data_IF_975969380776
#
_entry.id   IF_975969380776
#
_cell.length_a   1.000
_cell.length_b   1.000
_cell.length_c   1.000
_cell.angle_alpha   90.00
_cell.angle_beta   90.00
_cell.angle_gamma   90.00
#
_symmetry.space_group_name_H-M   'P 1'
#
loop_
_entity.id
_entity.type
_entity.pdbx_description
1 polymer ?
#
# COMPACT_ATOMS: atom_id res chain seq x y z
N UNK A 1 -7.52 -18.27 -13.71
CA UNK A 1 -8.11 -17.79 -14.90
C UNK A 1 -6.47 -17.97 -16.02
N UNK A 2 -6.38 -18.13 -16.90
CA UNK A 2 -5.07 -17.72 -17.68
C UNK A 2 -4.84 -16.87 -17.95
N UNK A 3 -3.54 -16.43 -17.97
CA UNK A 3 -3.04 -15.27 -19.03
C UNK A 3 -3.84 -14.61 -19.78
N UNK A 4 -4.19 -14.06 -20.45
CA UNK A 4 -4.37 -13.30 -21.70
C UNK A 4 -3.18 -13.32 -22.71
N UNK A 5 -3.43 -14.42 -23.39
CA UNK A 5 -2.15 -14.63 -24.61
C UNK A 5 -1.58 -13.40 -25.22
N UNK A 6 0.05 -13.46 -24.50
CA UNK A 6 1.37 -12.09 -24.68
C UNK A 6 1.62 -11.12 -23.73
N UNK A 7 0.72 -11.62 -22.38
CA UNK A 7 1.20 -10.87 -21.35
C UNK A 7 1.89 -11.04 -20.77
N UNK A 8 3.12 -10.18 -20.14
CA UNK A 8 4.16 -10.76 -18.85
C UNK A 8 3.74 -9.51 -18.17
N UNK A 9 3.57 -10.32 -16.88
CA UNK A 9 3.01 -9.80 -15.62
C UNK A 9 4.50 -10.59 -14.42
N UNK A 10 4.87 -9.36 -13.79
CA UNK A 10 5.58 -10.18 -13.05
C UNK A 10 5.91 -9.01 -11.72
N UNK A 11 6.97 -9.36 -10.56
CA UNK A 11 7.64 -8.76 -9.54
C UNK A 11 8.64 -8.00 -9.95
N UNK A 12 8.70 -6.61 -9.60
CA UNK A 12 9.84 -5.59 -9.84
C UNK A 12 10.63 -5.79 -7.97
N UNK A 13 11.68 -7.10 -8.24
CA UNK A 13 12.45 -7.13 -7.06
C UNK A 13 13.82 -6.52 -7.26
N UNK A 14 14.65 -5.56 -6.27
CA UNK A 14 15.86 -5.78 -6.29
C UNK A 14 16.17 -5.22 -4.86
N UNK A 15 17.70 -4.74 -4.20
CA UNK A 15 18.32 -4.99 -2.82
C UNK A 15 17.83 -3.41 -2.89
N UNK A 16 17.76 -3.53 -1.36
CA UNK A 16 17.53 -1.62 -0.43
C UNK A 16 18.68 -1.06 -1.32
N UNK A 17 17.83 -0.26 -1.66
CA UNK A 17 18.78 0.91 -2.78
C UNK A 17 18.14 2.63 -1.92
N UNK A 18 19.08 3.54 -2.64
CA UNK A 18 18.59 4.99 -2.52
C UNK A 18 17.79 5.38 -3.92
N UNK A 19 16.59 6.32 -3.84
CA UNK A 19 15.57 6.45 -5.18
C UNK A 19 15.85 7.77 -4.95
N UNK A 20 16.30 8.47 -6.30
CA UNK A 20 16.22 9.63 -6.64
C UNK A 20 14.64 10.61 -6.57
N UNK A 21 13.76 9.89 -6.93
CA UNK A 21 12.72 10.27 -7.28
C UNK A 21 11.61 10.24 -5.42
N UNK A 22 12.13 8.91 -4.82
CA UNK A 22 10.99 9.04 -3.62
C UNK A 22 12.31 9.77 -2.75
N UNK A 23 12.99 10.72 -2.92
CA UNK A 23 14.09 10.90 -1.76
C UNK A 23 14.36 10.23 -0.86
N UNK A 24 14.35 9.16 -0.74
CA UNK A 24 14.67 8.41 0.46
C UNK A 24 15.42 6.96 -0.01
N UNK A 25 15.60 6.31 1.11
CA UNK A 25 16.10 4.42 0.99
C UNK A 25 14.90 3.55 0.38
N UNK A 26 14.66 2.78 -0.34
CA UNK A 26 13.81 1.89 -0.50
C UNK A 26 14.29 0.77 -0.37
N UNK A 27 13.35 -0.36 0.22
CA UNK A 27 13.59 -2.04 0.98
C UNK A 27 12.28 -2.05 0.51
N UNK A 28 12.47 -3.37 0.32
CA UNK A 28 11.41 -4.35 -0.58
C UNK A 28 10.30 -4.69 0.88
N UNK A 29 9.23 -4.54 0.73
CA UNK A 29 7.80 -4.79 1.78
C UNK A 29 7.60 -6.33 1.20
N UNK A 30 7.60 -7.56 2.19
CA UNK A 30 6.80 -8.76 1.20
C UNK A 30 5.47 -8.42 2.24
N UNK A 31 4.46 -7.28 1.67
CA UNK A 31 3.42 -7.85 2.06
C UNK A 31 2.84 -8.20 0.77
N UNK A 32 1.15 -8.64 0.76
CA UNK A 32 0.37 -8.98 -0.10
C UNK A 32 -0.15 -8.17 -1.02
N UNK A 33 -0.08 -7.43 -0.88
CA UNK A 33 -0.62 -5.99 -2.09
C UNK A 33 0.41 -6.63 -3.73
N UNK A 34 1.39 -6.76 -3.61
CA UNK A 34 2.04 -6.86 -5.13
C UNK A 34 1.33 -7.98 -5.41
N UNK A 35 0.90 -9.47 -5.05
CA UNK A 35 0.16 -10.06 -5.69
C UNK A 35 -1.12 -9.81 -6.15
N UNK A 36 -1.79 -9.06 -5.35
CA UNK A 36 -3.22 -8.46 -5.62
C UNK A 36 -3.25 -7.56 -6.81
N UNK A 37 -2.07 -6.71 -6.53
CA UNK A 37 -1.58 -5.98 -8.20
C UNK A 37 -1.22 -6.57 -9.15
N UNK A 38 -0.17 -7.87 -9.36
CA UNK A 38 0.16 -8.83 -10.41
C UNK A 38 -1.33 -9.60 -10.64
N UNK A 39 -2.42 -9.49 -9.87
CA UNK A 39 -3.56 -10.28 -10.02
C UNK A 39 -4.50 -9.44 -10.89
N UNK A 40 -4.47 -8.18 -10.82
CA UNK A 40 -5.27 -6.93 -10.90
C UNK A 40 -4.73 -6.84 -12.61
N UNK A 41 -3.66 -6.69 -12.87
CA UNK A 41 -3.09 -6.63 -14.42
C UNK A 41 -2.96 -7.86 -15.02
N UNK A 42 -3.02 -9.25 -14.62
CA UNK A 42 -3.52 -9.84 -15.32
C UNK A 42 -4.82 -10.42 -16.06
N UNK A 43 -5.64 -9.59 -15.08
CA UNK A 43 -7.27 -9.57 -15.56
C UNK A 43 -7.58 -8.19 -16.49
N UNK A 44 -6.85 -7.22 -16.61
CA UNK A 44 -7.09 -5.71 -17.26
C UNK A 44 -6.26 -5.39 -18.01
N UNK A 45 -6.98 -5.69 -19.22
CA UNK A 45 -6.07 -4.69 -20.36
C UNK A 45 -5.09 -3.46 -19.94
N UNK A 46 -5.72 -2.23 -19.36
CA UNK A 46 -5.65 -1.13 -19.06
C UNK A 46 -3.83 -0.81 -18.59
N UNK A 47 -3.46 -2.32 -17.89
CA UNK A 47 -2.28 -2.15 -17.30
C UNK A 47 -1.11 -2.57 -18.75
N UNK A 48 -1.33 -2.99 -19.85
CA UNK A 48 -0.45 -3.11 -20.92
C UNK A 48 0.31 -4.44 -20.94
N UNK A 49 0.98 -4.71 -21.92
CA UNK A 49 1.28 -5.89 -22.52
C UNK A 49 1.87 -6.46 -21.77
N UNK A 50 3.20 -5.43 -21.10
CA UNK A 50 4.21 -5.74 -20.44
C UNK A 50 4.16 -5.28 -18.65
N UNK A 51 3.93 -6.03 -18.05
CA UNK A 51 3.70 -5.09 -16.93
C UNK A 51 4.22 -5.32 -15.64
N UNK A 52 5.10 -4.46 -14.31
CA UNK A 52 5.53 -5.05 -13.23
C UNK A 52 5.78 -4.34 -12.36
N UNK A 53 5.64 -4.69 -11.41
CA UNK A 53 5.04 -4.01 -9.96
C UNK A 53 5.92 -4.60 -8.76
N UNK A 54 6.22 -3.82 -8.11
CA UNK A 54 7.35 -3.75 -6.46
C UNK A 54 6.59 -2.97 -5.28
N UNK A 55 6.47 -3.66 -4.32
CA UNK A 55 6.16 -2.70 -3.01
C UNK A 55 7.32 -2.20 -2.24
N UNK A 56 7.97 -1.04 -1.75
CA UNK A 56 8.90 -0.85 -1.64
C UNK A 56 8.45 0.07 0.02
N UNK A 57 9.24 -0.35 1.35
CA UNK A 57 8.85 1.00 2.09
C UNK A 57 9.96 2.03 1.88
N UNK A 58 9.69 3.19 2.25
CA UNK A 58 10.40 4.22 2.07
C UNK A 58 10.86 4.63 3.09
N UNK A 59 12.34 4.44 3.69
CA UNK A 59 12.47 5.48 4.40
C UNK A 59 13.76 6.38 4.66
N UNK A 60 13.68 7.34 4.97
CA UNK A 60 14.78 8.86 5.06
C UNK A 60 15.93 8.75 5.17
N UNK A 61 16.50 7.74 6.26
CA UNK A 61 17.77 7.36 6.67
C UNK A 61 17.80 5.78 6.28
N UNK A 62 18.96 5.06 6.21
CA UNK A 62 19.46 3.80 6.18
C UNK A 62 20.07 2.98 7.09
N UNK A 63 20.22 3.71 8.35
CA UNK A 63 20.00 3.70 9.85
C UNK A 63 19.03 3.29 10.60
N UNK A 64 17.73 4.29 9.90
CA UNK A 64 16.61 3.70 10.65
C UNK A 64 15.74 2.40 9.76
N UNK A 65 16.71 2.56 8.65
CA UNK A 65 15.85 1.22 7.77
C UNK A 65 16.37 0.18 8.38
N UNK A 66 17.59 0.13 8.99
CA UNK A 66 18.38 -1.36 9.53
C UNK A 66 17.61 -1.50 10.75
N UNK A 67 18.04 0.03 11.74
CA UNK A 67 17.42 -0.24 12.86
C UNK A 67 16.29 -0.70 12.90
N UNK A 68 15.24 -0.43 12.20
CA UNK A 68 13.66 -0.99 11.93
C UNK A 68 13.47 -2.37 11.46
N UNK A 69 14.70 -2.94 10.38
CA UNK A 69 14.80 -4.73 10.06
C UNK A 69 15.35 -5.01 11.51
N UNK A 70 16.34 -4.69 11.54
CA UNK A 70 16.67 -5.47 13.35
C UNK A 70 15.63 -5.65 13.87
N UNK A 71 15.18 -4.59 14.68
CA UNK A 71 13.77 -4.60 15.56
C UNK A 71 12.92 -5.38 15.15
N UNK A 72 12.59 -5.58 14.13
CA UNK A 72 11.39 -6.56 13.65
C UNK A 72 12.23 -7.82 13.67
N UNK A 73 13.31 -8.01 13.26
CA UNK A 73 13.66 -9.24 13.55
C UNK A 73 13.65 -9.76 14.58
N UNK A 74 14.56 -8.68 15.61
CA UNK A 74 14.91 -8.75 16.88
C UNK A 74 13.24 -9.47 17.71
N UNK A 75 11.92 -8.86 17.21
CA UNK A 75 10.77 -9.35 17.46
C UNK A 75 10.28 -10.56 17.08
N UNK A 76 10.62 -10.82 15.92
CA UNK A 76 10.44 -12.59 15.38
C UNK A 76 11.00 -13.36 16.52
N UNK A 77 12.74 -13.28 16.66
CA UNK A 77 13.05 -14.08 17.64
C UNK A 77 12.56 -13.89 18.57
N UNK A 78 12.10 -13.06 19.44
CA UNK A 78 11.78 -12.92 20.84
C UNK A 78 10.37 -13.59 20.92
N UNK A 79 9.39 -13.72 19.80
CA UNK A 79 8.30 -14.49 20.00
C UNK A 79 8.80 -15.82 19.56
N UNK A 80 9.69 -16.62 19.51
CA UNK A 80 10.47 -17.84 19.28
C UNK A 80 10.62 -18.09 20.85
N UNK A 81 10.95 -17.07 21.62
CA UNK A 81 11.64 -17.56 22.88
C UNK A 81 9.84 -17.58 24.09
N UNK A 82 9.97 -18.48 24.57
CA UNK A 82 9.01 -17.96 25.66
C UNK A 82 8.80 -17.23 26.74
N UNK A 83 9.77 -16.98 27.78
CA UNK A 83 10.09 -16.25 28.33
C UNK A 83 10.09 -14.57 27.65
N UNK A 84 10.00 -14.38 26.60
CA UNK A 84 10.48 -13.33 26.11
C UNK A 84 9.50 -12.66 25.14
N UNK A 85 8.35 -14.08 24.81
CA UNK A 85 7.63 -13.82 24.10
C UNK A 85 5.99 -13.38 25.08
N UNK A 86 6.09 -13.65 26.09
CA UNK A 86 4.93 -13.39 27.73
C UNK A 86 5.38 -11.89 28.13
N UNK A 87 7.16 -11.38 27.75
CA UNK A 87 7.55 -10.02 27.86
C UNK A 87 6.71 -9.03 27.13
N UNK A 88 6.77 -9.74 25.56
CA UNK A 88 6.57 -9.13 24.46
C UNK A 88 4.76 -9.09 24.71
N UNK A 89 3.82 -9.93 24.93
CA UNK A 89 2.69 -10.26 24.76
C UNK A 89 1.91 -9.15 25.98
N UNK A 90 2.45 -8.34 27.00
CA UNK A 90 2.45 -7.63 28.04
C UNK A 90 2.50 -6.20 27.48
N UNK A 91 3.01 -5.51 26.36
CA UNK A 91 3.38 -4.37 26.17
C UNK A 91 1.83 -4.13 24.92
N UNK A 92 1.09 -4.78 24.46
CA UNK A 92 -0.28 -4.13 23.97
C UNK A 92 -0.92 -5.39 24.13
N UNK A 93 -2.08 -5.86 24.93
CA UNK A 93 -2.95 -6.48 25.23
C UNK A 93 -3.45 -7.28 24.01
N UNK A 94 -4.09 -7.94 23.54
CA UNK A 94 -4.93 -8.08 22.24
C UNK A 94 -6.42 -7.61 22.46
N UNK A 95 -6.75 -6.77 21.44
CA UNK A 95 -7.88 -6.01 21.69
C UNK A 95 -8.01 -4.41 22.35
N UNK A 96 -6.77 -4.25 22.97
CA UNK A 96 -7.08 -2.53 23.10
C UNK A 96 -6.62 -1.66 22.29
N UNK A 97 -5.88 -1.96 21.04
CA UNK A 97 -5.72 -1.03 19.86
C UNK A 97 -5.42 0.23 20.32
N UNK A 98 -5.16 1.09 19.25
CA UNK A 98 -4.47 2.15 19.94
C UNK A 98 -5.91 3.14 20.15
N UNK A 99 -5.46 4.07 21.10
CA UNK A 99 -6.41 5.44 21.40
C UNK A 99 -6.75 6.00 20.72
N UNK A 100 -8.09 6.70 20.39
CA UNK A 100 -8.45 7.91 19.61
C UNK A 100 -7.38 8.87 19.52
N UNK A 101 -6.95 9.89 20.39
CA UNK A 101 -5.81 10.30 19.86
C UNK A 101 -4.30 10.17 19.64
N UNK A 102 -4.30 8.86 19.58
CA UNK A 102 -3.26 7.78 18.96
C UNK A 102 -3.47 7.67 17.53
N UNK A 103 -4.85 7.35 17.19
CA UNK A 103 -5.47 7.44 15.71
C UNK A 103 -5.24 8.71 14.92
N UNK A 104 -5.55 9.69 15.68
CA UNK A 104 -5.96 11.14 15.24
C UNK A 104 -4.58 11.98 14.76
N UNK A 105 -3.95 11.46 15.84
CA UNK A 105 -2.10 11.65 14.88
C UNK A 105 -1.43 10.95 14.13
N UNK A 106 -2.08 9.56 13.81
CA UNK A 106 -1.52 8.83 12.55
C UNK A 106 -2.10 9.58 11.16
N UNK A 107 -1.04 9.36 10.51
CA UNK A 107 -1.33 9.22 9.18
C UNK A 107 -0.87 7.91 8.32
N UNK A 108 -1.03 7.61 7.07
CA UNK A 108 0.08 7.33 5.95
C UNK A 108 -0.01 8.06 4.54
N UNK A 109 0.78 7.74 3.38
CA UNK A 109 1.65 7.85 2.58
C UNK A 109 1.88 6.98 1.56
N UNK A 110 1.36 6.90 0.32
CA UNK A 110 1.79 5.55 -0.67
C UNK A 110 1.86 6.25 -1.96
N UNK A 111 3.62 6.52 -2.48
CA UNK A 111 3.54 7.34 -3.73
C UNK A 111 3.67 5.42 -4.54
N UNK A 112 2.90 5.92 -5.60
CA UNK A 112 2.96 5.05 -7.28
C UNK A 112 3.86 5.90 -8.25
N UNK A 113 5.07 5.18 -8.06
CA UNK A 113 5.91 5.79 -9.54
C UNK A 113 5.73 5.12 -10.45
N UNK A 114 4.93 5.40 -11.21
CA UNK A 114 4.91 4.36 -12.92
C UNK A 114 5.35 4.96 -13.93
N UNK A 115 6.37 4.12 -14.57
CA UNK A 115 7.43 4.22 -15.61
C UNK A 115 6.65 3.67 -17.06
N UNK A 116 6.26 4.70 -18.12
CA UNK A 116 6.00 3.58 -19.04
C UNK A 116 7.08 4.17 -20.32
N UNK A 117 6.95 3.93 -21.52
CA UNK A 117 7.65 4.46 -23.26
C UNK A 117 8.01 5.61 -22.66
N UNK A 118 6.84 6.60 -22.86
CA UNK A 118 7.29 7.76 -23.11
C UNK A 118 7.03 8.96 -21.88
N UNK A 119 6.52 8.54 -21.01
CA UNK A 119 6.47 9.31 -19.70
C UNK A 119 6.76 8.57 -18.13
N UNK A 120 6.82 9.05 -17.28
CA UNK A 120 6.35 8.85 -15.46
C UNK A 120 5.40 9.52 -15.11
N UNK A 121 4.98 8.78 -14.25
CA UNK A 121 3.79 9.45 -13.70
C UNK A 121 3.88 8.84 -12.25
N UNK A 122 3.55 10.29 -10.89
CA UNK A 122 3.95 10.21 -9.77
C UNK A 122 2.14 10.13 -9.46
N UNK A 123 1.37 9.24 -8.76
CA UNK A 123 0.20 9.44 -8.27
C UNK A 123 0.80 9.17 -6.80
N UNK A 124 0.04 10.32 -5.68
CA UNK A 124 -0.19 9.94 -4.07
C UNK A 124 -1.68 10.00 -3.82
N UNK A 125 -1.51 9.05 -2.62
CA UNK A 125 -2.84 7.91 -1.69
C UNK A 125 -2.38 8.26 -0.10
N UNK A 126 -2.98 8.99 0.20
CA UNK A 126 -2.86 9.48 1.07
C UNK A 126 -4.29 9.48 2.51
N UNK A 127 -3.93 9.67 3.67
CA UNK A 127 -5.19 9.46 4.66
C UNK A 127 -4.92 9.15 6.58
N UNK A 128 -5.37 9.21 6.70
CA UNK A 128 -5.79 9.24 8.53
C UNK A 128 -4.91 7.86 9.26
N UNK A 129 -5.17 7.23 10.02
CA UNK A 129 -4.83 6.16 10.44
C UNK A 129 -5.16 4.95 9.85
N UNK A 130 -3.84 3.90 9.17
CA UNK A 130 -3.92 2.98 8.55
C UNK A 130 -4.36 2.17 8.94
N UNK A 131 -4.13 1.94 10.26
CA UNK A 131 -4.30 0.46 11.08
C UNK A 131 -5.50 0.00 11.58
N UNK A 132 -6.43 1.39 11.71
CA UNK A 132 -7.62 1.05 11.65
C UNK A 132 -9.12 1.91 11.01
N UNK A 133 -8.74 3.53 10.79
CA UNK A 133 -10.06 3.80 10.71
C UNK A 133 -9.82 4.42 8.96
N UNK A 134 -9.04 4.18 8.32
CA UNK A 134 -9.02 3.87 7.03
C UNK A 134 -9.13 3.18 6.48
N UNK A 135 -8.59 1.59 7.58
CA UNK A 135 -8.82 0.03 6.75
C UNK A 135 -10.30 -0.20 7.18
N UNK A 136 -11.17 0.30 8.02
CA UNK A 136 -12.31 0.53 8.35
C UNK A 136 -13.14 0.72 7.29
N UNK A 137 -12.72 1.76 6.53
CA UNK A 137 -13.22 3.29 5.94
C UNK A 137 -12.84 2.39 4.58
N UNK A 138 -11.78 2.16 4.13
CA UNK A 138 -11.69 1.23 3.33
C UNK A 138 -12.76 -0.28 2.67
N UNK A 139 -12.76 -0.98 4.19
CA UNK A 139 -13.71 -2.14 3.90
C UNK A 139 -15.16 -1.47 3.49
N UNK A 140 -15.46 -0.88 4.37
CA UNK A 140 -16.70 -0.45 4.33
C UNK A 140 -17.26 0.23 3.03
N UNK A 141 -17.06 1.04 2.15
CA UNK A 141 -16.50 1.92 0.93
C UNK A 141 -16.81 0.71 -0.04
N UNK A 142 -15.89 -0.45 0.11
CA UNK A 142 -16.07 -1.59 -0.81
C UNK A 142 -17.05 -2.37 -0.48
N UNK A 143 -17.97 -2.45 0.31
CA UNK A 143 -18.93 -3.26 0.82
C UNK A 143 -20.55 -2.58 -0.22
N UNK A 144 -19.82 -0.84 0.60
CA UNK A 144 -21.47 0.06 -0.01
C UNK A 144 -21.20 -0.23 -1.88
N UNK A 145 -20.02 -0.18 -2.30
CA UNK A 145 -19.25 -0.21 -3.42
C UNK A 145 -20.80 -1.48 -4.50
N UNK A 146 -20.20 -2.28 -3.75
CA UNK A 146 -20.50 -3.44 -4.20
C UNK A 146 -22.16 -4.05 -4.38
N UNK A 147 -22.65 -3.34 -3.55
CA UNK A 147 -24.29 -3.32 -2.75
C UNK A 147 -24.89 -2.11 -3.97
N UNK A 148 -24.09 -1.29 -4.27
CA UNK A 148 -25.07 -0.05 -4.69
C UNK A 148 -24.96 0.40 -6.00
N UNK A 149 -23.63 0.23 -6.06
CA UNK A 149 -23.28 1.15 -7.77
C UNK A 149 -22.72 0.10 -8.91
N UNK A 150 -23.12 0.80 -10.20
CA UNK A 150 -23.01 -0.03 -11.24
C UNK A 150 -22.05 -0.52 -11.72
N UNK A 151 -21.36 -1.73 -11.90
CA UNK A 151 -20.32 -2.27 -11.72
C UNK A 151 -20.51 -3.29 -12.87
N UNK A 152 -19.14 -3.93 -13.49
CA UNK A 152 -18.85 -4.66 -14.84
C UNK A 152 -19.62 -5.89 -14.36
N UNK A 153 -20.47 -6.53 -14.94
CA UNK A 153 -20.70 -7.80 -14.81
C UNK A 153 -19.77 -8.91 -14.59
N UNK A 154 -19.23 -9.04 -13.75
CA UNK A 154 -18.00 -9.40 -13.68
C UNK A 154 -18.63 -10.61 -12.07
N UNK A 155 -17.67 -12.36 -11.87
CA UNK A 155 -18.12 -13.15 -10.69
C UNK A 155 -16.82 -13.76 -10.50
N UNK A 156 -16.84 -14.09 -9.18
CA UNK A 156 -16.13 -14.87 -8.67
C UNK A 156 -14.98 -14.50 -7.80
N UNK A 157 -14.18 -15.38 -7.81
CA UNK A 157 -12.95 -14.20 -6.82
C UNK A 157 -12.13 -12.75 -7.93
N UNK A 158 -12.75 -11.74 -7.12
CA UNK A 158 -12.01 -10.61 -8.15
C UNK A 158 -11.07 -9.52 -7.65
N UNK A 159 -10.16 -9.11 -7.69
CA UNK A 159 -9.65 -7.95 -7.01
C UNK A 159 -10.19 -6.70 -7.24
N UNK A 160 -10.18 -5.43 -5.95
CA UNK A 160 -10.96 -4.10 -6.45
C UNK A 160 -10.92 -3.63 -7.14
N UNK A 161 -10.09 -3.64 -8.18
CA UNK A 161 -9.61 -3.10 -9.06
C UNK A 161 -10.25 -3.82 -10.34
N UNK A 162 -10.48 -4.86 -10.54
CA UNK A 162 -11.28 -5.69 -11.36
C UNK A 162 -12.57 -5.76 -11.66
N UNK A 163 -13.42 -5.63 -9.89
CA UNK A 163 -14.77 -5.60 -9.28
C UNK A 163 -15.31 -4.18 -9.44
N UNK A 164 -14.53 -3.21 -8.86
CA UNK A 164 -15.29 -1.94 -8.98
C UNK A 164 -14.62 -0.72 -9.04
N UNK A 165 -13.02 -1.03 -9.67
CA UNK A 165 -12.13 0.03 -10.03
C UNK A 165 -12.87 1.56 -9.63
N UNK A 166 -13.16 2.82 -10.91
CA UNK A 166 -12.81 3.64 -10.38
C UNK A 166 -14.46 4.18 -9.80
N UNK A 167 -15.34 3.30 -9.53
CA UNK A 167 -16.18 3.92 -8.70
C UNK A 167 -16.04 3.44 -6.97
N UNK A 168 -15.02 2.40 -6.84
CA UNK A 168 -14.34 2.39 -5.28
C UNK A 168 -13.73 3.78 -5.55
N UNK A 169 -12.90 3.85 -6.52
CA UNK A 169 -12.11 5.58 -6.21
C UNK A 169 -12.57 6.30 -5.98
N UNK A 170 -14.07 6.65 -6.42
CA UNK A 170 -15.13 8.07 -6.38
C UNK A 170 -15.61 8.00 -5.03
N UNK A 171 -15.89 6.40 -4.49
CA UNK A 171 -16.09 6.33 -2.54
C UNK A 171 -15.11 6.76 -1.94
N UNK A 172 -14.16 6.14 -2.12
CA UNK A 172 -12.90 6.52 -1.30
C UNK A 172 -12.14 7.79 -1.02
N UNK A 173 -12.44 8.48 -2.23
CA UNK A 173 -12.22 10.04 -2.07
C UNK A 173 -13.31 10.99 -1.52
N UNK A 174 -14.76 10.27 -1.63
CA UNK A 174 -15.88 11.41 -1.02
C UNK A 174 -15.62 11.19 0.55
N UNK A 175 -15.28 9.56 0.83
CA UNK A 175 -14.51 9.34 2.70
C UNK A 175 -13.56 10.04 2.87
N UNK A 176 -12.87 10.58 1.91
CA UNK A 176 -11.43 11.30 2.69
C UNK A 176 -10.63 10.68 2.63
N UNK A 177 -10.48 9.75 1.52
CA UNK A 177 -9.32 9.59 0.99
C UNK A 177 -8.72 10.73 0.01
N UNK A 178 -7.10 10.89 0.22
CA UNK A 178 -6.47 11.44 -0.77
C UNK A 178 -6.16 10.65 -2.14
N UNK A 179 -6.49 10.65 -3.11
CA UNK A 179 -5.86 10.64 -4.27
C UNK A 179 -5.83 11.50 -5.01
N UNK A 180 -4.47 12.06 -5.23
CA UNK A 180 -3.50 12.41 -6.92
C UNK A 180 -2.53 12.57 -7.63
N UNK A 181 -2.60 12.61 -9.01
CA UNK A 181 -1.50 13.18 -9.81
C UNK A 181 0.00 14.07 -9.70
N UNK A 182 0.54 13.83 -9.18
CA UNK A 182 1.90 15.15 -9.04
C UNK A 182 2.20 15.27 -10.51
N UNK A 183 2.08 16.66 -10.57
CA UNK A 183 2.23 17.30 -12.04
C UNK A 183 3.56 17.86 -11.90
N UNK A 184 4.59 17.36 -10.42
CA UNK A 184 5.72 17.43 -10.76
C UNK A 184 6.85 16.51 -9.79
N UNK A 185 7.78 15.56 -9.76
CA UNK A 185 8.57 14.90 -9.03
C UNK A 185 8.41 15.43 -7.71
N UNK A 186 8.33 14.76 -6.67
CA UNK A 186 7.80 14.94 -5.30
C UNK A 186 9.33 15.74 -4.78
N UNK A 187 9.01 17.06 -4.38
CA UNK A 187 10.38 18.04 -3.53
C UNK A 187 10.88 17.08 -2.14
N UNK A 188 10.45 15.80 -1.61
CA UNK A 188 10.78 15.45 -0.35
C UNK A 188 10.39 13.84 -0.20
N UNK A 189 10.49 13.54 0.83
CA UNK A 189 9.99 11.80 0.95
C UNK A 189 8.72 11.57 1.33
N UNK A 190 7.96 10.84 0.70
CA UNK A 190 6.43 10.28 1.36
C UNK A 190 6.79 10.83 3.03
N UNK A 191 5.50 11.35 3.66
CA UNK A 191 5.34 12.45 4.88
C UNK A 191 4.68 12.56 5.21
N UNK A 192 3.97 12.92 6.03
CA UNK A 192 2.35 13.79 6.61
C UNK A 192 2.42 14.99 5.75
N UNK A 193 0.95 15.02 5.27
CA UNK A 193 1.16 16.76 4.73
C UNK A 193 1.58 17.62 5.26
N UNK A 194 2.38 18.24 5.55
CA UNK A 194 2.99 19.45 6.21
C UNK A 194 2.40 20.91 5.96
N UNK A 195 1.17 20.94 5.22
CA UNK A 195 0.34 21.78 4.61
C UNK A 195 -1.24 21.39 5.11
N UNK A 196 -0.96 21.27 6.62
CA UNK A 196 -2.29 21.34 7.33
C UNK A 196 -1.56 22.10 8.40
#
# INVERSE_FOLDING_TARGET
QPLPAGRRVGTLAGPPRHDRTAHAWIAPLPVIDTQIVLRSAAALEEYGPDFRYGHYAAVRRLPMALGGLSAIGALVVSAQIKPLREVVGKVVKPGEGPDAARRARSWFTLRFHAQAADRTIITEVSGGDPGYTETSKMLAESALCLAFDDLPPAAGQLTTAAAMGDALIARLTKAGIGFRTLDAPPAHSPGPDRRR
#
